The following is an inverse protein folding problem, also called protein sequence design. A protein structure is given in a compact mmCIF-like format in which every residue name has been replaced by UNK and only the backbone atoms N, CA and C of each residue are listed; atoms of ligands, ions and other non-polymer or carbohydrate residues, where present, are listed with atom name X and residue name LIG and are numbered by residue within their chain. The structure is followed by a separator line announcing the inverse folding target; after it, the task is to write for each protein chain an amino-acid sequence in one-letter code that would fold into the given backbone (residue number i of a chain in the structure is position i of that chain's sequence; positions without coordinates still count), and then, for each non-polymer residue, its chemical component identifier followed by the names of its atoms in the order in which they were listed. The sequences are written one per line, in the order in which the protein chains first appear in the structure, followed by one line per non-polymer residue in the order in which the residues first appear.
data_IF_841210115077
#
_entry.id   IF_841210115077
#
_cell.length_a   1.000
_cell.length_b   1.000
_cell.length_c   1.000
_cell.angle_alpha   90.00
_cell.angle_beta   90.00
_cell.angle_gamma   90.00
#
_symmetry.space_group_name_H-M   'P 1'
#
loop_
_entity.id
_entity.type
_entity.pdbx_description
1 polymer ?
#
# COMPACT_ATOMS: atom_id res chain seq x y z
N UNK A 1 2.66 -16.17 3.16
CA UNK A 1 2.47 -15.73 4.60
C UNK A 1 1.96 -14.50 4.80
N UNK A 2 1.48 -13.71 4.91
CA UNK A 2 1.87 -12.32 5.23
C UNK A 2 2.30 -11.98 6.88
N UNK A 3 3.76 -11.65 6.40
CA UNK A 3 4.37 -11.18 7.68
C UNK A 3 4.00 -9.75 8.19
N UNK A 4 4.32 -10.40 9.67
CA UNK A 4 2.96 -9.43 10.44
C UNK A 4 4.64 -9.11 11.34
N UNK A 5 5.64 -7.89 11.07
CA UNK A 5 6.80 -8.33 11.55
C UNK A 5 6.99 -7.08 12.71
N UNK A 6 5.52 -6.70 12.77
CA UNK A 6 5.47 -5.80 14.50
C UNK A 6 4.46 -6.31 15.35
N UNK A 7 3.63 -7.53 14.78
CA UNK A 7 2.77 -7.57 15.73
C UNK A 7 1.41 -7.44 15.54
N UNK A 8 1.33 -6.60 14.22
CA UNK A 8 -0.15 -5.17 14.88
C UNK A 8 -1.10 -5.69 14.12
N UNK A 9 -1.13 -7.11 13.55
CA UNK A 9 -2.61 -7.49 13.13
C UNK A 9 -3.35 -7.70 13.49
N UNK A 10 -4.56 -7.36 13.80
CA UNK A 10 -5.75 -7.96 14.68
C UNK A 10 -7.38 -8.06 13.94
N UNK A 11 -7.92 -8.82 14.06
CA UNK A 11 -9.02 -9.07 13.71
C UNK A 11 -10.12 -8.22 14.57
N UNK A 12 -11.35 -7.62 13.84
CA UNK A 12 -11.83 -6.96 14.60
C UNK A 12 -13.93 -7.71 14.01
N UNK A 13 -14.81 -7.78 14.86
CA UNK A 13 -15.69 -8.34 14.67
C UNK A 13 -16.78 -6.88 14.07
N UNK A 14 -17.15 -7.13 13.31
CA UNK A 14 -18.39 -6.27 13.29
C UNK A 14 -19.81 -6.46 12.60
N UNK A 15 -20.48 -5.84 12.32
CA UNK A 15 -22.13 -5.78 11.85
C UNK A 15 -22.15 -6.56 10.20
N UNK A 16 -21.20 -6.49 9.82
CA UNK A 16 -20.42 -7.07 8.27
C UNK A 16 -19.65 -7.96 8.20
N UNK A 17 -19.34 -8.51 9.56
CA UNK A 17 -18.70 -9.43 9.80
C UNK A 17 -16.76 -9.14 9.85
N UNK A 18 -15.99 -10.30 9.95
CA UNK A 18 -14.92 -10.18 10.66
C UNK A 18 -14.21 -9.42 9.51
N UNK A 19 -13.44 -8.13 10.31
CA UNK A 19 -12.49 -7.36 9.44
C UNK A 19 -10.60 -7.54 9.89
N UNK A 20 -9.84 -7.63 8.96
CA UNK A 20 -8.69 -7.58 9.90
C UNK A 20 -8.22 -5.90 9.58
N UNK A 21 -7.31 -5.89 10.37
CA UNK A 21 -6.99 -4.07 10.50
C UNK A 21 -5.46 -4.37 11.19
N UNK A 22 -5.11 -3.23 11.04
CA UNK A 22 -3.34 -2.83 11.06
C UNK A 22 -3.17 -1.66 12.06
N UNK A 23 -3.45 -2.27 13.52
CA UNK A 23 -3.25 -1.27 14.62
C UNK A 23 -1.95 -0.50 14.49
N UNK A 24 -2.02 0.92 14.72
CA UNK A 24 -0.96 2.28 14.92
C UNK A 24 -0.75 1.87 16.28
N UNK A 25 -1.54 1.55 17.37
CA UNK A 25 -0.95 1.46 18.70
C UNK A 25 -0.14 0.07 19.16
N UNK A 26 0.29 -0.46 18.52
CA UNK A 26 0.98 -1.48 18.12
C UNK A 26 2.13 -1.02 18.59
N UNK A 27 2.90 0.01 17.40
CA UNK A 27 3.91 0.68 17.57
C UNK A 27 4.16 1.77 18.25
N UNK A 28 3.35 2.46 19.20
CA UNK A 28 3.10 3.32 20.02
C UNK A 28 4.02 2.10 21.36
N UNK A 29 3.05 1.08 21.42
CA UNK A 29 3.83 -0.15 22.52
C UNK A 29 4.73 -0.47 22.57
N UNK A 30 5.88 -0.51 21.25
CA UNK A 30 7.22 -0.97 20.47
C UNK A 30 7.25 0.47 20.95
N UNK A 31 7.56 1.49 21.32
CA UNK A 31 8.03 2.05 21.70
C UNK A 31 8.17 3.84 20.82
N UNK A 32 7.78 3.49 19.61
CA UNK A 32 7.14 4.95 18.88
C UNK A 32 6.33 5.82 19.22
N UNK A 33 6.28 6.08 20.15
CA UNK A 33 5.15 7.35 20.95
C UNK A 33 4.94 8.60 19.87
N UNK A 34 5.76 9.08 19.46
CA UNK A 34 5.24 10.14 18.78
C UNK A 34 4.82 9.77 17.19
N UNK A 35 4.11 8.82 17.26
CA UNK A 35 2.65 8.26 16.25
C UNK A 35 1.67 9.09 16.61
N UNK A 36 1.15 9.49 18.15
CA UNK A 36 0.16 10.24 18.13
C UNK A 36 0.16 11.88 18.24
N UNK A 37 1.08 12.32 17.93
CA UNK A 37 1.43 13.76 17.40
C UNK A 37 1.01 13.35 15.66
N UNK A 38 1.07 12.75 14.97
CA UNK A 38 1.30 12.66 13.49
C UNK A 38 0.06 13.14 13.37
N UNK A 39 0.70 13.67 11.90
CA UNK A 39 -1.02 14.72 11.13
C UNK A 39 -1.71 12.98 10.42
N UNK A 40 -2.79 13.13 10.08
CA UNK A 40 -3.60 12.12 9.76
C UNK A 40 -3.60 11.56 8.15
N UNK A 41 -2.82 12.74 7.67
CA UNK A 41 -2.42 12.26 6.14
C UNK A 41 -1.18 11.10 5.96
N UNK A 42 -0.13 11.24 7.42
CA UNK A 42 1.25 10.81 7.70
C UNK A 42 0.18 9.43 7.99
N UNK A 43 -0.41 9.09 9.41
CA UNK A 43 -0.98 8.07 9.99
C UNK A 43 -1.31 7.14 8.68
N UNK A 44 -1.88 8.03 7.73
CA UNK A 44 -2.61 6.91 6.37
C UNK A 44 -1.26 6.19 5.74
N UNK A 45 -0.39 6.79 5.17
CA UNK A 45 0.92 6.76 4.95
C UNK A 45 1.43 5.51 5.81
N UNK A 46 1.60 5.36 6.88
CA UNK A 46 2.04 4.72 8.13
C UNK A 46 1.28 3.47 8.31
N UNK A 47 -0.07 3.88 8.27
CA UNK A 47 -0.86 2.04 8.51
C UNK A 47 -0.56 1.46 6.95
N UNK A 48 -0.40 2.03 5.97
CA UNK A 48 -0.07 1.62 4.44
C UNK A 48 1.23 0.90 4.57
N UNK A 49 2.29 1.50 4.96
CA UNK A 49 3.27 0.95 4.79
C UNK A 49 3.46 -0.32 5.81
N UNK A 50 2.56 -0.02 6.92
CA UNK A 50 2.76 -1.56 8.36
C UNK A 50 1.94 -2.60 7.49
N UNK A 51 0.86 -2.34 7.07
CA UNK A 51 0.05 -3.35 6.01
C UNK A 51 0.91 -4.11 5.37
N UNK A 52 2.18 -3.71 4.90
CA UNK A 52 2.51 -4.08 3.33
C UNK A 52 4.00 -4.52 4.00
N UNK A 53 4.29 -4.19 5.50
CA UNK A 53 5.71 -4.71 5.75
C UNK A 53 5.84 -6.15 5.56
N UNK A 54 7.20 -6.51 5.21
CA UNK A 54 7.69 -7.46 4.53
C UNK A 54 7.37 -8.11 3.53
N UNK A 55 6.75 -7.71 2.75
CA UNK A 55 6.28 -8.09 1.41
C UNK A 55 7.47 -8.22 0.10
N UNK A 56 8.67 -7.20 0.37
CA UNK A 56 9.57 -7.59 -0.32
C UNK A 56 9.83 -5.95 -1.09
N UNK A 57 8.75 -5.71 -0.79
CA UNK A 57 8.74 -3.91 -0.98
C UNK A 57 9.24 -2.80 -0.10
N UNK A 58 8.17 -3.39 1.10
CA UNK A 58 8.31 -2.52 2.19
C UNK A 58 8.88 -3.21 3.69
N UNK A 59 9.69 -2.30 4.24
CA UNK A 59 10.71 -2.91 5.08
C UNK A 59 10.85 -2.67 6.45
N UNK A 60 10.94 -3.13 7.65
CA UNK A 60 10.64 -2.65 8.32
C UNK A 60 10.96 -0.86 9.04
N UNK A 61 12.60 -1.14 8.22
CA UNK A 61 13.08 0.59 7.87
C UNK A 61 12.35 1.27 7.49
N UNK A 62 11.19 1.21 6.62
CA UNK A 62 10.06 1.84 5.98
C UNK A 62 9.00 2.67 7.06
N UNK A 63 8.66 1.54 7.88
CA UNK A 63 7.48 1.93 8.77
C UNK A 63 8.35 2.78 9.79
N UNK A 64 9.63 2.60 10.84
CA UNK A 64 9.58 3.48 11.49
C UNK A 64 10.50 4.64 11.33
N UNK A 65 10.73 4.99 9.60
CA UNK A 65 11.02 6.13 9.19
C UNK A 65 9.97 6.96 8.80
N UNK A 66 8.60 6.74 9.00
CA UNK A 66 7.50 7.61 8.59
C UNK A 66 6.92 7.43 10.04
N UNK A 67 7.28 6.20 10.86
CA UNK A 67 7.09 7.02 12.68
C UNK A 67 7.53 8.19 13.16
N UNK A 68 9.08 8.62 12.42
CA UNK A 68 10.08 9.38 13.34
C UNK A 68 9.77 10.50 12.38
N UNK A 69 8.53 10.68 11.23
CA UNK A 69 8.54 11.68 10.42
C UNK A 69 8.17 13.30 11.48
N UNK A 70 9.40 14.01 11.13
CA UNK A 70 9.22 15.69 11.52
C UNK A 70 9.21 16.17 10.31
N UNK A 71 7.87 17.72 10.70
CA UNK A 71 7.78 18.84 10.48
C UNK A 71 8.79 19.76 9.67
N UNK A 72 9.21 19.72 11.28
CA UNK A 72 10.24 21.33 11.08
C UNK A 72 11.54 20.66 10.30
N UNK A 73 11.79 19.52 9.93
CA UNK A 73 13.01 18.93 9.51
C UNK A 73 12.67 17.79 8.43
N UNK A 74 12.27 17.88 7.27
CA UNK A 74 11.46 16.87 5.89
C UNK A 74 12.73 16.07 6.20
N UNK A 75 12.56 14.96 5.94
CA UNK A 75 13.67 13.74 5.23
C UNK A 75 13.72 13.84 3.66
N UNK A 76 14.64 14.23 2.62
CA UNK A 76 14.85 14.11 1.42
C UNK A 76 14.90 12.60 1.07
N UNK A 77 13.74 11.70 1.50
CA UNK A 77 13.81 10.13 1.33
C UNK A 77 12.70 9.59 0.38
N UNK A 78 12.60 8.73 -0.19
CA UNK A 78 11.71 8.27 -0.63
C UNK A 78 11.05 6.91 0.19
N UNK A 79 9.64 6.92 0.22
CA UNK A 79 8.70 6.06 0.81
C UNK A 79 8.24 5.03 0.04
N UNK A 80 7.64 3.84 0.13
CA UNK A 80 7.44 3.01 -0.95
C UNK A 80 5.93 3.25 -0.33
N UNK A 81 4.71 3.33 -1.31
CA UNK A 81 3.29 3.54 -1.13
C UNK A 81 2.46 2.83 -1.93
N UNK A 82 1.90 1.77 -1.64
CA UNK A 82 0.96 1.06 -2.29
C UNK A 82 -0.73 1.50 -2.13
N UNK A 83 -1.42 2.53 -3.15
CA UNK A 83 -2.63 2.56 -2.74
C UNK A 83 -3.76 1.77 -2.98
N UNK A 84 -4.70 1.95 -2.12
CA UNK A 84 -5.98 0.95 -2.37
C UNK A 84 -6.62 0.87 -3.45
N UNK A 85 -7.19 1.97 -4.30
CA UNK A 85 -6.86 1.54 -5.20
C UNK A 85 -6.64 2.85 -6.35
N UNK A 86 -6.72 2.73 -7.59
CA UNK A 86 -6.55 3.27 -9.11
C UNK A 86 -7.93 4.24 -9.66
N UNK A 87 -7.79 5.11 -9.54
CA UNK A 87 -9.11 5.58 -10.73
C UNK A 87 -8.43 6.29 -11.93
N UNK A 88 -8.93 5.66 -13.20
CA UNK A 88 -8.76 6.62 -14.17
C UNK A 88 -9.29 7.44 -14.98
N UNK A 89 -9.06 8.51 -15.59
CA UNK A 89 -9.75 9.34 -16.63
C UNK A 89 -10.04 9.15 -18.50
N UNK A 90 -10.62 9.01 -18.86
CA UNK A 90 -10.72 8.14 -20.06
C UNK A 90 -9.39 8.45 -21.15
N UNK A 91 -9.13 9.93 -20.65
CA UNK A 91 -7.73 10.07 -21.98
C UNK A 91 -6.38 9.30 -21.42
N UNK A 92 -6.51 9.01 -20.03
CA UNK A 92 -5.26 8.33 -19.36
C UNK A 92 -5.67 6.64 -19.32
N UNK A 93 -6.77 6.48 -19.16
CA UNK A 93 -7.29 4.80 -19.45
C UNK A 93 -6.89 4.07 -20.66
N UNK A 94 -7.35 4.95 -21.53
CA UNK A 94 -7.83 3.86 -22.96
C UNK A 94 -5.71 3.71 -22.78
N UNK A 95 -4.33 4.42 -22.74
CA UNK A 95 -2.95 4.38 -23.25
C UNK A 95 -2.93 2.92 -21.96
N UNK A 96 -3.53 3.20 -20.74
CA UNK A 96 -2.64 2.15 -19.53
C UNK A 96 -3.77 0.99 -20.23
N UNK A 97 -4.81 0.81 -20.57
CA UNK A 97 -5.43 -0.41 -21.23
C UNK A 97 -4.50 -0.90 -22.19
N UNK A 98 -4.19 -0.37 -23.01
CA UNK A 98 -3.26 -0.41 -24.45
C UNK A 98 -1.68 -1.02 -24.02
N UNK A 99 -1.19 -0.65 -22.68
CA UNK A 99 -0.11 -1.13 -22.39
C UNK A 99 -0.63 -2.52 -21.39
N UNK A 100 -1.48 -2.38 -21.05
CA UNK A 100 -1.75 -3.68 -20.45
C UNK A 100 -1.81 -5.43 -21.52
N UNK A 101 -2.60 -4.65 -22.77
CA UNK A 101 -2.95 -5.36 -23.69
C UNK A 101 -1.49 -5.81 -24.58
N UNK A 102 -0.74 -4.71 -24.84
CA UNK A 102 1.09 -4.56 -25.11
C UNK A 102 1.72 -5.99 -24.15
N UNK A 103 1.60 -5.83 -23.14
CA UNK A 103 2.22 -6.80 -21.78
C UNK A 103 1.40 -8.07 -21.98
N UNK A 104 0.24 -8.02 -22.19
CA UNK A 104 -0.31 -9.61 -22.31
C UNK A 104 0.40 -10.14 -23.67
N UNK A 105 0.58 -9.22 -25.03
CA UNK A 105 1.49 -9.87 -25.85
C UNK A 105 2.78 -10.05 -26.32
N UNK A 106 3.41 -9.46 -25.30
CA UNK A 106 4.48 -9.48 -24.79
C UNK A 106 4.79 -11.21 -23.88
N UNK A 107 3.94 -11.26 -22.91
CA UNK A 107 4.11 -12.79 -22.24
C UNK A 107 3.60 -13.73 -22.96
N UNK A 108 3.01 -13.72 -23.57
CA UNK A 108 2.24 -14.71 -24.69
C UNK A 108 3.74 -14.63 -25.94
N UNK A 109 4.33 -13.72 -26.56
CA UNK A 109 5.95 -14.30 -27.12
C UNK A 109 7.00 -14.68 -26.52
N UNK A 110 7.05 -14.51 -24.94
CA UNK A 110 7.94 -15.01 -23.90
C UNK A 110 7.42 -16.74 -23.56
N UNK A 111 6.22 -17.24 -24.08
CA UNK A 111 5.77 -18.71 -23.50
C UNK A 111 5.10 -18.43 -22.12
N UNK A 112 4.98 -17.33 -21.43
CA UNK A 112 4.52 -17.26 -20.36
C UNK A 112 2.72 -17.06 -20.36
N UNK A 113 2.26 -16.91 -19.12
CA UNK A 113 0.99 -16.77 -19.11
C UNK A 113 0.26 -15.80 -18.85
N UNK A 114 -0.66 -15.09 -20.17
CA UNK A 114 -1.10 -13.93 -20.23
C UNK A 114 -2.11 -12.75 -18.86
N UNK A 115 -2.76 -14.03 -18.44
CA UNK A 115 -3.72 -14.06 -17.11
C UNK A 115 -2.53 -13.49 -16.15
N UNK A 116 -1.43 -13.70 -16.05
CA UNK A 116 -0.67 -12.57 -15.08
C UNK A 116 -0.45 -11.25 -15.07
N UNK A 117 -1.06 -10.62 -16.61
CA UNK A 117 -0.82 -9.34 -16.49
C UNK A 117 -2.01 -9.11 -16.10
N UNK A 118 -2.69 -8.25 -15.10
CA UNK A 118 -4.05 -7.96 -14.62
C UNK A 118 -3.45 -6.86 -13.47
N UNK A 119 -4.20 -5.89 -13.21
CA UNK A 119 -4.39 -4.80 -12.24
C UNK A 119 -4.10 -5.91 -10.98
N UNK A 120 -3.27 -5.23 -9.79
CA UNK A 120 -3.50 -5.69 -8.68
C UNK A 120 -4.46 -5.30 -7.70
N UNK A 121 -4.37 -4.14 -8.16
CA UNK A 121 -5.55 -3.41 -7.04
C UNK A 121 -6.72 -3.33 -8.04
N UNK A 122 -7.83 -2.59 -7.30
CA UNK A 122 -8.85 -2.25 -8.13
C UNK A 122 -8.73 -1.01 -8.59
N UNK A 123 -9.09 -0.92 -10.22
CA UNK A 123 -9.22 0.37 -11.05
C UNK A 123 -10.34 0.45 -11.48
N UNK A 124 -10.81 1.79 -11.43
CA UNK A 124 -11.77 2.67 -11.85
C UNK A 124 -11.80 3.43 -12.85
N UNK A 125 -12.35 2.83 -14.16
CA UNK A 125 -12.14 3.91 -15.11
C UNK A 125 -13.15 4.57 -15.40
N UNK A 126 -13.79 6.16 -15.03
CA UNK A 126 -14.77 7.28 -15.42
C UNK A 126 -13.91 7.70 -17.06
N UNK A 127 -15.81 7.54 -17.61
CA UNK A 127 -15.89 8.36 -18.48
C UNK A 127 -16.92 9.29 -18.57
N UNK A 128 -16.90 10.78 -18.33
CA UNK A 128 -17.40 11.66 -17.78
C UNK A 128 -17.78 12.27 -19.64
#
# INVERSE_FOLDING_TARGET
MSSDPFGAKKTLETQAGEVTIYQLSKLIENGMVGIKSLPFSIKVLLENALRHCGDGIVEKSDVEKIAAWNAEKPAEEELPFTPARVVLQDFTGVPAVVDLAAMRSAMVRLGGDPKKINPLVPVDLVID
#
